data_IF_539383829938
#
_entry.id   IF_539383829938
#
_cell.length_a   1.000
_cell.length_b   1.000
_cell.length_c   1.000
_cell.angle_alpha   90.00
_cell.angle_beta   90.00
_cell.angle_gamma   90.00
#
_symmetry.space_group_name_H-M   'P 1'
#
loop_
_entity.id
_entity.type
_entity.pdbx_description
1 polymer ?
#
# COMPACT_ATOMS: atom_id res chain seq x y z
N UNK A 1 -8.82 -4.05 45.36
CA UNK A 1 -8.03 -3.87 44.19
C UNK A 1 -8.97 -4.68 43.13
N UNK A 2 -9.50 -3.95 42.42
CA UNK A 2 -10.63 -5.01 41.73
C UNK A 2 -9.85 -5.23 40.39
N UNK A 3 -10.01 -6.30 40.21
CA UNK A 3 -9.71 -7.51 39.11
C UNK A 3 -10.51 -6.88 37.97
N UNK A 4 -9.55 -6.25 36.91
CA UNK A 4 -10.41 -5.78 35.45
C UNK A 4 -10.65 -7.40 35.35
N UNK A 5 -11.49 -8.07 34.41
CA UNK A 5 -12.32 -8.92 34.60
C UNK A 5 -12.09 -9.00 32.81
N UNK A 6 -11.59 -10.31 32.25
CA UNK A 6 -11.43 -10.13 30.73
C UNK A 6 -12.47 -9.96 30.02
N UNK A 7 -12.61 -8.88 29.54
CA UNK A 7 -13.65 -8.67 27.93
C UNK A 7 -12.51 -9.21 27.16
N UNK A 8 -13.01 -10.70 26.60
CA UNK A 8 -12.38 -10.95 25.52
C UNK A 8 -11.94 -9.88 24.32
N UNK A 9 -11.16 -9.82 23.89
CA UNK A 9 -10.77 -9.01 22.70
C UNK A 9 -11.74 -9.54 21.24
N UNK A 10 -12.04 -10.96 21.26
CA UNK A 10 -12.91 -11.41 20.53
C UNK A 10 -14.20 -10.52 20.25
N UNK A 11 -14.77 -10.34 21.49
CA UNK A 11 -16.14 -9.68 21.85
C UNK A 11 -16.26 -8.22 21.37
N UNK A 12 -15.07 -7.34 21.43
CA UNK A 12 -15.41 -5.95 21.39
C UNK A 12 -14.54 -5.74 19.61
N UNK A 13 -14.24 -6.78 19.08
CA UNK A 13 -14.13 -6.69 17.65
C UNK A 13 -15.51 -7.03 16.70
N UNK A 14 -16.68 -7.36 16.88
CA UNK A 14 -17.52 -7.72 16.85
C UNK A 14 -18.78 -6.66 16.80
N UNK A 15 -18.56 -5.95 17.69
CA UNK A 15 -19.53 -4.53 18.55
C UNK A 15 -18.82 -3.80 17.29
N UNK A 16 -17.88 -3.25 16.83
CA UNK A 16 -17.20 -1.84 16.45
C UNK A 16 -17.57 -2.70 14.87
N UNK A 17 -17.40 -3.54 14.34
CA UNK A 17 -17.25 -4.40 12.97
C UNK A 17 -18.18 -3.36 11.73
N UNK A 18 -19.22 -3.44 11.66
CA UNK A 18 -20.10 -2.64 10.73
C UNK A 18 -19.52 -0.99 11.15
N UNK A 19 -19.28 -0.01 12.05
CA UNK A 19 -18.30 1.08 11.99
C UNK A 19 -17.13 1.36 11.45
N UNK A 20 -16.25 0.19 11.65
CA UNK A 20 -14.88 -0.11 11.02
C UNK A 20 -14.80 0.01 10.01
N UNK A 21 -15.63 -1.04 9.45
CA UNK A 21 -16.06 -1.53 7.88
C UNK A 21 -16.26 -0.27 7.26
N UNK A 22 -17.64 0.21 7.39
CA UNK A 22 -18.25 1.47 7.19
C UNK A 22 -17.32 2.78 6.70
N UNK A 23 -16.26 3.02 7.91
CA UNK A 23 -15.74 3.86 7.95
C UNK A 23 -14.13 3.66 7.01
N UNK A 24 -13.74 2.47 6.73
CA UNK A 24 -13.14 2.02 5.83
C UNK A 24 -13.26 1.97 4.90
N UNK A 25 -14.43 1.86 4.29
CA UNK A 25 -15.26 2.12 2.79
C UNK A 25 -15.61 3.31 2.33
N UNK A 26 -15.55 4.66 3.90
CA UNK A 26 -15.97 5.38 3.38
C UNK A 26 -14.44 6.58 2.91
N UNK A 27 -13.55 6.03 3.67
CA UNK A 27 -12.02 6.59 3.40
C UNK A 27 -11.36 5.67 2.10
N UNK A 28 -11.54 4.62 1.78
CA UNK A 28 -10.99 4.32 0.57
C UNK A 28 -11.53 4.89 -0.84
N UNK A 29 -13.23 5.41 -0.90
CA UNK A 29 -13.06 6.29 -1.83
C UNK A 29 -12.73 7.49 -1.72
N UNK A 30 -12.70 8.28 -0.69
CA UNK A 30 -12.18 9.61 -0.38
C UNK A 30 -10.54 9.44 -1.49
N UNK A 31 -9.96 8.61 -0.56
CA UNK A 31 -8.28 8.20 -1.03
C UNK A 31 -8.06 7.67 -2.30
N UNK A 32 -8.97 7.69 -3.14
CA UNK A 32 -8.96 7.16 -4.27
C UNK A 32 -7.75 7.60 -5.17
N UNK A 33 -6.76 7.30 -5.68
CA UNK A 33 -6.13 7.71 -6.60
C UNK A 33 -6.69 8.24 -7.49
N UNK A 34 -6.56 9.30 -8.84
CA UNK A 34 -7.11 9.16 -10.05
C UNK A 34 -6.89 8.44 -11.09
N UNK A 35 -7.75 7.51 -11.44
CA UNK A 35 -7.37 6.69 -12.27
C UNK A 35 -6.04 6.88 -13.53
N UNK A 36 -6.77 8.07 -14.05
CA UNK A 36 -6.49 8.50 -15.68
C UNK A 36 -4.83 9.66 -14.71
N UNK A 37 -4.52 9.72 -13.98
CA UNK A 37 -3.44 10.71 -13.54
C UNK A 37 -2.57 9.92 -14.50
N UNK A 38 -2.26 9.13 -14.94
CA UNK A 38 -0.71 9.14 -15.95
C UNK A 38 -0.84 10.17 -17.38
N UNK A 39 -2.10 9.66 -17.64
CA UNK A 39 -2.06 10.92 -18.86
C UNK A 39 -1.83 12.14 -18.78
N UNK A 40 -1.92 12.67 -17.68
CA UNK A 40 -1.46 14.30 -16.92
C UNK A 40 0.00 14.63 -16.46
N UNK A 41 0.68 12.77 -16.75
CA UNK A 41 1.76 13.39 -16.67
C UNK A 41 3.23 13.75 -17.65
N UNK A 42 3.46 14.54 -17.85
CA UNK A 42 4.47 15.03 -19.17
C UNK A 42 5.66 14.10 -19.24
N UNK A 43 6.32 13.98 -17.67
CA UNK A 43 7.57 13.51 -18.05
C UNK A 43 7.90 11.86 -17.09
N UNK A 44 6.44 11.13 -16.56
CA UNK A 44 6.37 9.68 -16.65
C UNK A 44 5.55 9.16 -17.60
N UNK A 45 5.51 7.59 -16.94
CA UNK A 45 4.74 7.00 -18.21
C UNK A 45 4.63 5.92 -17.33
N UNK A 46 2.90 4.91 -17.39
CA UNK A 46 2.97 3.66 -16.62
C UNK A 46 3.98 2.81 -16.42
N UNK A 47 4.87 2.44 -17.76
CA UNK A 47 5.59 1.73 -17.59
C UNK A 47 7.05 2.38 -15.84
N UNK A 48 7.35 3.38 -16.44
CA UNK A 48 8.15 3.89 -14.98
C UNK A 48 7.23 3.35 -13.54
N UNK A 49 6.11 3.57 -13.62
CA UNK A 49 5.40 3.46 -12.07
C UNK A 49 5.29 1.75 -12.46
N UNK A 50 5.12 1.06 -13.06
CA UNK A 50 5.41 -0.47 -13.03
C UNK A 50 6.63 -0.50 -12.53
N UNK A 51 7.94 -0.17 -13.20
CA UNK A 51 9.27 -0.69 -12.65
C UNK A 51 9.25 -0.02 -11.24
N UNK A 52 8.65 1.16 -10.75
CA UNK A 52 9.01 1.25 -9.28
C UNK A 52 8.49 0.29 -8.22
N UNK A 53 7.11 0.01 -8.81
CA UNK A 53 6.22 -0.88 -7.73
C UNK A 53 7.22 -2.02 -8.13
N UNK A 54 7.77 -2.89 -9.06
CA UNK A 54 8.44 -4.06 -8.96
C UNK A 54 9.61 -3.73 -8.11
N UNK A 55 10.64 -2.97 -8.27
CA UNK A 55 11.32 -2.43 -7.07
C UNK A 55 11.15 -3.16 -5.99
N UNK A 56 9.59 -3.60 -5.33
CA UNK A 56 10.14 -4.35 -4.43
C UNK A 56 10.52 -5.19 -4.14
N UNK A 57 11.17 -5.91 -4.96
CA UNK A 57 11.70 -7.39 -5.07
C UNK A 57 13.10 -7.17 -4.80
N UNK A 58 14.09 -6.01 -4.81
CA UNK A 58 14.85 -5.77 -4.76
C UNK A 58 15.01 -5.22 -2.92
N UNK A 59 14.01 -4.45 -2.64
CA UNK A 59 13.50 -3.77 -1.21
C UNK A 59 13.78 -5.07 -0.56
N UNK A 60 12.88 -6.39 -0.47
CA UNK A 60 12.59 -7.00 0.30
C UNK A 60 14.29 -8.20 0.65
N UNK A 61 14.91 -7.70 -0.51
CA UNK A 61 16.40 -8.62 -0.02
C UNK A 61 17.13 -7.30 0.64
N UNK A 62 17.39 -6.23 0.76
CA UNK A 62 17.62 -5.39 1.30
C UNK A 62 17.53 -5.11 2.38
N UNK A 63 15.82 -4.46 2.41
CA UNK A 63 15.26 -4.47 3.92
C UNK A 63 14.27 -5.09 4.09
N UNK A 64 13.82 -6.03 5.34
CA UNK A 64 13.41 -6.84 5.51
C UNK A 64 12.00 -6.36 5.91
N UNK A 65 11.16 -5.71 4.19
CA UNK A 65 10.05 -4.98 4.50
C UNK A 65 9.02 -6.08 4.48
N UNK A 66 7.58 -5.40 5.13
CA UNK A 66 6.60 -6.14 5.06
C UNK A 66 5.77 -5.53 4.33
N UNK A 67 4.92 -6.60 3.33
CA UNK A 67 3.56 -6.12 2.24
C UNK A 67 3.18 -5.01 2.57
N UNK A 68 2.56 -5.09 3.62
CA UNK A 68 2.04 -3.77 4.34
C UNK A 68 2.30 -2.68 3.89
N UNK A 69 3.76 -2.59 4.30
CA UNK A 69 4.36 -0.83 4.05
C UNK A 69 4.63 -0.94 2.31
N UNK A 70 4.95 -1.37 1.86
CA UNK A 70 4.66 -1.53 0.07
C UNK A 70 3.48 -1.48 0.17
N UNK A 71 2.25 -2.04 0.16
CA UNK A 71 0.93 -1.11 -0.66
C UNK A 71 0.63 0.24 0.10
N UNK A 72 0.63 0.79 1.36
CA UNK A 72 0.76 1.78 1.68
C UNK A 72 1.72 2.57 1.38
N UNK A 73 2.66 2.37 0.46
CA UNK A 73 3.98 3.55 0.28
C UNK A 73 2.94 4.27 -1.62
N UNK A 74 2.89 2.37 -1.90
CA UNK A 74 2.21 2.19 -3.68
C UNK A 74 0.99 3.61 -3.29
N UNK A 75 -0.13 3.62 -2.27
CA UNK A 75 -0.95 4.32 -2.01
C UNK A 75 -0.62 5.70 -2.13
N UNK A 76 0.56 6.36 -1.27
CA UNK A 76 1.10 7.38 -1.22
C UNK A 76 1.85 7.91 -2.99
N UNK A 77 2.36 7.11 -3.41
CA UNK A 77 3.21 7.63 -4.80
C UNK A 77 1.85 7.87 -5.65
N UNK A 78 0.57 6.99 -6.04
CA UNK A 78 -0.65 6.95 -6.84
C UNK A 78 -1.48 8.55 -6.71
N UNK A 79 -1.62 8.69 -5.29
CA UNK A 79 -2.31 10.09 -4.87
C UNK A 79 -1.18 10.65 -5.08
N UNK A 80 -0.20 11.19 -4.59
CA UNK A 80 0.83 12.31 -4.72
C UNK A 80 1.08 12.17 -6.71
N UNK A 81 1.24 11.57 -7.48
CA UNK A 81 1.10 11.80 -9.20
C UNK A 81 0.02 12.38 -9.74
N UNK A 82 -1.09 11.58 -8.54
CA UNK A 82 -2.79 12.21 -9.37
C UNK A 82 -2.69 13.48 -9.08
N UNK A 83 -1.97 14.72 -7.91
CA UNK A 83 -1.81 16.49 -8.11
C UNK A 83 -0.71 16.46 -8.64
N UNK A 84 0.65 15.75 -8.42
CA UNK A 84 1.91 16.61 -8.81
C UNK A 84 2.30 15.96 -9.84
N UNK A 85 3.03 16.59 -10.61
CA UNK A 85 3.90 16.20 -11.96
C UNK A 85 4.97 15.88 -11.19
N UNK A 86 5.82 15.00 -11.62
CA UNK A 86 6.82 14.53 -11.35
C UNK A 86 7.99 14.07 -12.58
N UNK A 87 9.45 14.35 -12.39
CA UNK A 87 10.09 13.95 -13.59
C UNK A 87 10.91 12.71 -13.17
N UNK A 88 11.01 11.60 -14.36
CA UNK A 88 11.53 10.50 -14.21
C UNK A 88 12.59 10.05 -13.06
N UNK A 89 13.78 11.32 -12.98
CA UNK A 89 14.61 10.73 -12.42
C UNK A 89 14.22 11.10 -11.04
N UNK A 90 13.02 11.11 -10.95
CA UNK A 90 12.68 11.74 -9.49
C UNK A 90 11.60 10.77 -9.14
N UNK A 91 11.25 9.65 -9.97
CA UNK A 91 10.26 8.84 -9.33
C UNK A 91 10.76 7.67 -8.22
N UNK A 92 12.19 7.36 -8.65
CA UNK A 92 12.39 6.45 -7.28
C UNK A 92 12.56 7.07 -6.23
N UNK A 93 13.30 8.43 -5.94
CA UNK A 93 13.08 9.27 -4.84
C UNK A 93 12.14 9.26 -4.44
N UNK A 94 10.39 9.46 -5.06
CA UNK A 94 9.81 9.76 -4.85
C UNK A 94 9.24 8.48 -4.56
N UNK A 95 9.51 6.81 -4.44
CA UNK A 95 9.15 5.43 -3.73
C UNK A 95 9.77 5.69 -2.91
N UNK A 96 11.39 5.98 -2.78
CA UNK A 96 12.19 5.99 -1.19
C UNK A 96 11.34 6.84 0.07
N UNK A 97 10.91 7.79 -0.48
CA UNK A 97 10.16 8.83 0.15
C UNK A 97 9.00 8.27 1.05
N UNK A 98 7.93 7.87 -0.01
CA UNK A 98 6.74 6.96 -0.08
C UNK A 98 7.32 6.09 0.89
N UNK A 99 7.77 5.38 0.60
CA UNK A 99 8.47 3.81 1.88
C UNK A 99 8.69 4.19 3.07
N UNK A 100 9.79 4.88 3.24
CA UNK A 100 10.09 5.66 4.53
C UNK A 100 9.30 6.23 4.99
N UNK A 101 8.13 6.87 4.73
CA UNK A 101 6.76 7.79 5.41
C UNK A 101 5.85 6.21 6.04
N UNK A 102 5.70 5.10 4.99
CA UNK A 102 4.68 3.94 5.46
C UNK A 102 5.17 3.06 6.53
N UNK A 103 6.89 2.90 6.46
CA UNK A 103 7.39 2.08 7.57
C UNK A 103 7.36 2.99 8.75
N UNK A 104 6.93 4.16 8.88
CA UNK A 104 6.93 4.66 10.08
C UNK A 104 5.06 4.11 10.54
N UNK A 105 4.47 3.85 9.84
CA UNK A 105 3.14 3.68 10.34
C UNK A 105 3.49 2.06 10.50
N UNK A 106 2.87 1.23 11.93
CA UNK A 106 2.66 -0.06 11.99
C UNK A 106 3.77 -1.01 13.06
N UNK A 107 4.01 -1.59 13.76
CA UNK A 107 4.72 -2.63 14.04
C UNK A 107 5.45 -3.29 13.51
N UNK A 108 6.85 -3.08 13.88
CA UNK A 108 7.95 -4.12 13.27
C UNK A 108 9.31 -3.37 12.84
N UNK A 109 10.18 -4.00 12.58
CA UNK A 109 11.08 -3.42 12.19
C UNK A 109 11.66 -2.33 11.26
N UNK A 110 11.75 -1.04 11.74
CA UNK A 110 11.84 0.14 10.51
C UNK A 110 13.52 0.01 9.93
N UNK A 111 13.62 0.10 8.28
CA UNK A 111 14.80 0.19 8.15
C UNK A 111 15.16 1.70 8.21
N UNK A 112 16.58 1.69 8.65
CA UNK A 112 17.14 2.88 8.82
C UNK A 112 17.17 3.89 7.59
N UNK A 113 17.30 5.28 7.41
CA UNK A 113 17.42 5.76 6.03
C UNK A 113 18.39 5.34 5.26
N UNK A 114 19.57 5.12 5.81
CA UNK A 114 20.63 4.33 5.06
C UNK A 114 19.93 3.52 4.27
N UNK A 115 19.57 2.71 4.84
CA UNK A 115 19.03 1.21 4.14
C UNK A 115 18.35 1.76 2.80
N UNK A 116 17.79 2.50 2.93
CA UNK A 116 16.70 2.26 1.78
C UNK A 116 17.28 3.61 0.78
N UNK A 117 18.36 4.53 1.54
CA UNK A 117 19.19 5.34 0.54
C UNK A 117 20.45 4.13 -0.40
N UNK A 118 20.83 3.58 0.36
CA UNK A 118 21.72 2.10 -0.20
C UNK A 118 20.87 1.57 -1.27
N UNK A 119 19.56 0.92 -0.97
CA UNK A 119 18.92 0.48 -1.96
C UNK A 119 18.38 0.93 -3.43
N UNK A 120 18.23 2.46 -3.06
CA UNK A 120 18.21 3.43 -4.20
C UNK A 120 19.89 3.51 -5.31
N UNK A 121 21.01 2.91 -4.52
CA UNK A 121 22.23 3.20 -4.85
C UNK A 121 22.76 4.48 -4.83
N UNK A 122 22.29 5.12 -3.68
CA UNK A 122 23.33 6.36 -2.85
C UNK A 122 23.47 7.06 -3.68
N UNK A 123 22.16 7.25 -4.87
CA UNK A 123 21.89 8.53 -5.81
C UNK A 123 21.61 10.06 -5.03
N UNK A 124 21.09 9.74 -4.03
CA UNK A 124 19.98 10.73 -3.45
C UNK A 124 20.25 10.84 -1.92
N UNK A 125 20.63 12.27 -1.16
CA UNK A 125 20.68 11.98 -0.12
C UNK A 125 19.96 12.31 0.86
N UNK A 126 20.10 12.19 2.39
CA UNK A 126 18.95 11.96 3.46
C UNK A 126 18.49 13.32 2.96
N UNK A 127 18.78 14.51 2.65
CA UNK A 127 18.03 16.13 2.78
C UNK A 127 17.02 15.72 1.56
N UNK A 128 17.79 15.09 0.32
CA UNK A 128 16.36 15.34 -0.62
C UNK A 128 15.72 14.32 -0.66
N UNK A 129 15.88 12.94 0.23
CA UNK A 129 14.31 11.91 0.96
C UNK A 129 13.65 13.18 1.75
N UNK A 130 14.12 13.60 2.50
CA UNK A 130 13.14 14.50 3.48
C UNK A 130 12.28 15.33 2.88
N UNK A 131 13.08 16.01 1.57
CA UNK A 131 12.63 16.85 0.87
C UNK A 131 11.38 16.41 0.44
N UNK A 132 11.61 15.25 -0.47
CA UNK A 132 10.24 14.85 -0.73
C UNK A 132 9.14 14.45 -0.26
N UNK A 133 9.35 13.55 1.14
CA UNK A 133 8.86 13.29 2.07
C UNK A 133 7.98 14.41 2.51
N UNK A 134 8.03 16.04 2.47
CA UNK A 134 7.65 17.01 2.96
C UNK A 134 6.59 17.50 2.09
N UNK A 135 7.30 17.37 0.42
CA UNK A 135 6.14 17.07 -0.50
C UNK A 135 5.06 16.48 -0.77
N UNK A 136 5.63 15.69 -0.52
CA UNK A 136 4.30 14.47 -0.48
C UNK A 136 3.52 14.73 0.77
N UNK A 137 3.50 14.31 2.00
CA UNK A 137 2.84 14.81 3.28
C UNK A 137 1.90 16.19 2.84
N UNK A 138 2.45 17.03 2.02
CA UNK A 138 1.50 17.74 2.22
C UNK A 138 -0.09 17.42 1.46
N UNK A 139 -0.03 16.28 0.42
CA UNK A 139 -1.10 15.45 0.01
C UNK A 139 -1.64 14.71 1.47
N UNK A 140 -2.66 15.15 1.69
CA UNK A 140 -3.55 14.71 3.18
C UNK A 140 -4.09 12.90 2.68
N UNK A 141 -4.36 12.16 4.12
CA UNK A 141 -4.74 10.88 4.14
C UNK A 141 -3.96 9.49 4.18
N UNK A 142 -2.56 10.13 4.99
CA UNK A 142 -1.51 8.97 5.07
C UNK A 142 -1.87 7.75 5.88
N UNK A 143 -3.69 8.05 6.41
CA UNK A 143 -4.20 6.22 7.07
C UNK A 143 -5.20 5.48 5.61
N UNK A 144 -4.27 5.44 4.75
CA UNK A 144 -5.20 4.74 3.50
C UNK A 144 -5.65 3.60 3.39
N UNK A 145 -6.92 3.09 3.94
CA UNK A 145 -6.93 1.41 3.90
C UNK A 145 -6.42 1.12 2.79
N UNK A 146 -5.47 -0.05 2.51
CA UNK A 146 -5.04 -0.91 1.28
C UNK A 146 -5.61 -1.98 1.04
N UNK A 147 -5.31 -3.02 0.14
CA UNK A 147 -5.99 -3.79 -0.58
C UNK A 147 -4.98 -4.90 0.50
N UNK A 148 -3.79 -5.23 1.26
CA UNK A 148 -3.35 -5.53 2.13
C UNK A 148 -4.26 -5.72 3.29
N UNK A 149 -4.24 -4.78 3.68
CA UNK A 149 -5.25 -4.82 5.12
C UNK A 149 -6.46 -5.51 5.31
N UNK A 150 -7.14 -4.74 3.90
CA UNK A 150 -8.44 -5.66 3.69
C UNK A 150 -9.02 -7.05 3.73
N UNK A 151 -7.81 -7.48 2.30
CA UNK A 151 -7.29 -8.60 2.29
C UNK A 151 -7.18 -9.69 3.70
N UNK A 152 -6.38 -9.24 4.40
CA UNK A 152 -6.33 -9.99 5.91
C UNK A 152 -7.23 -10.00 6.60
N UNK A 153 -8.56 -9.31 6.46
CA UNK A 153 -9.59 -9.12 7.20
C UNK A 153 -11.24 -10.39 6.20
N UNK A 154 -10.86 -10.10 5.34
CA UNK A 154 -11.79 -11.43 4.22
C UNK A 154 -11.61 -12.64 4.18
N UNK A 155 -10.75 -13.22 4.93
CA UNK A 155 -9.64 -14.62 4.67
C UNK A 155 -9.19 -15.17 5.85
N UNK A 156 -10.09 -16.33 6.28
CA UNK A 156 -9.55 -17.43 7.81
C UNK A 156 -8.45 -17.97 7.27
N UNK A 157 -8.49 -18.92 6.26
CA UNK A 157 -7.18 -19.76 6.44
C UNK A 157 -6.07 -19.12 5.32
N UNK A 158 -4.97 -19.30 5.50
CA UNK A 158 -3.24 -19.12 5.79
C UNK A 158 -3.18 -19.61 4.25
N UNK A 159 -3.45 -20.70 3.86
CA UNK A 159 -3.12 -21.19 2.02
C UNK A 159 -3.27 -20.58 1.65
N UNK A 160 -4.96 -20.01 1.44
CA UNK A 160 -5.54 -19.34 0.47
C UNK A 160 -5.05 -17.60 0.23
N UNK A 161 -4.60 -17.73 1.53
CA UNK A 161 -3.66 -16.22 1.97
C UNK A 161 -2.81 -15.75 0.65
N UNK A 162 -2.41 -16.59 0.73
CA UNK A 162 -0.60 -16.43 0.07
C UNK A 162 -0.97 -16.02 -1.72
N UNK A 163 -1.90 -16.81 -1.92
CA UNK A 163 -2.06 -16.74 -3.78
C UNK A 163 -3.02 -15.81 -3.68
N UNK A 164 -4.22 -15.20 -2.69
CA UNK A 164 -4.77 -14.09 -2.76
C UNK A 164 -3.91 -12.80 -3.48
N UNK A 165 -2.97 -12.78 -2.16
CA UNK A 165 -1.73 -11.86 -1.99
C UNK A 165 -0.81 -11.38 -3.04
N UNK A 166 -0.85 -12.84 -3.63
CA UNK A 166 -0.04 -12.68 -5.12
C UNK A 166 -0.87 -12.00 -6.28
N UNK A 167 -2.32 -12.78 -6.12
CA UNK A 167 -3.30 -11.38 -7.47
C UNK A 167 -3.43 -9.90 -6.66
N UNK A 168 -3.21 -9.67 -5.49
CA UNK A 168 -3.70 -7.90 -5.36
C UNK A 168 -1.90 -7.59 -5.25
N UNK A 169 -1.14 -8.12 -5.69
CA UNK A 169 0.86 -7.67 -5.79
C UNK A 169 0.48 -7.68 -7.21
N UNK A 170 -0.50 -8.68 -7.88
CA UNK A 170 -0.22 -8.39 -9.49
C UNK A 170 -0.78 -7.06 -10.18
N UNK A 171 -1.65 -7.20 -9.25
CA UNK A 171 -2.92 -5.27 -9.46
C UNK A 171 -2.28 -4.17 -9.07
N UNK A 172 -1.45 -4.37 -7.64
CA UNK A 172 -0.51 -3.42 -7.88
C UNK A 172 0.09 -3.08 -8.88
N UNK A 173 0.99 -3.91 -9.89
CA UNK A 173 1.74 -3.00 -10.89
C UNK A 173 1.26 -2.75 -11.77
N UNK A 174 0.00 -3.22 -12.25
CA UNK A 174 -0.32 -2.43 -13.76
C UNK A 174 -0.96 -1.02 -12.98
N UNK A 175 -1.27 0.18 -13.24
CA UNK A 175 -2.18 1.52 -12.97
C UNK A 175 -3.74 1.03 -14.09
N UNK A 176 -3.33 0.72 -15.40
CA UNK A 176 -4.52 0.74 -15.84
C UNK A 176 -4.74 -1.02 -16.15
N UNK A 177 -5.87 -1.39 -15.75
CA UNK A 177 -6.76 -1.47 -15.35
C UNK A 177 -7.37 -1.19 -13.68
N UNK A 178 -6.65 -1.32 -12.83
CA UNK A 178 -6.70 -1.15 -11.35
C UNK A 178 -6.98 -0.42 -10.86
N UNK A 179 -6.51 0.30 -11.04
CA UNK A 179 -6.39 2.24 -10.23
C UNK A 179 -7.27 2.27 -9.72
N UNK A 180 -9.00 2.26 -10.90
CA UNK A 180 -10.40 2.62 -10.78
C UNK A 180 -10.91 1.79 -9.52
N UNK A 181 -9.95 0.89 -8.86
CA UNK A 181 -11.06 -0.47 -8.35
C UNK A 181 -10.83 -0.01 -7.33
N UNK A 182 -11.82 0.22 -6.02
CA UNK A 182 -11.29 0.77 -4.33
C UNK A 182 -10.11 -0.70 -3.84
N UNK A 183 -9.48 -0.41 -3.32
CA UNK A 183 -9.24 -1.12 -2.55
C UNK A 183 -9.55 -2.40 -2.04
N UNK A 184 -11.22 -2.50 -1.49
CA UNK A 184 -12.05 -3.28 -1.64
C UNK A 184 -12.42 -4.68 -2.23
N UNK A 185 -12.82 -3.96 -3.35
CA UNK A 185 -12.55 -4.87 -4.89
C UNK A 185 -11.85 -5.65 -5.33
N UNK A 186 -10.06 -5.36 -5.33
CA UNK A 186 -9.87 -5.71 -5.29
C UNK A 186 -9.27 -6.74 -4.30
N UNK A 187 -9.56 -6.45 -3.28
CA UNK A 187 -9.24 -7.70 -2.24
C UNK A 187 -9.94 -8.45 -2.39
N UNK A 188 -11.48 -8.29 -2.54
CA UNK A 188 -12.39 -9.31 -2.73
C UNK A 188 -12.80 -10.09 -4.20
N UNK A 189 -11.87 -9.72 -5.12
CA UNK A 189 -12.07 -9.91 -6.58
C UNK A 189 -10.90 -11.38 -5.92
N UNK A 190 -9.74 -10.59 -5.59
CA UNK A 190 -8.69 -11.94 -5.47
C UNK A 190 -9.23 -13.00 -4.55
N UNK A 191 -10.10 -12.57 -3.93
CA UNK A 191 -10.96 -13.70 -2.74
C UNK A 191 -11.49 -14.49 -3.50
N UNK A 192 -12.23 -13.92 -3.83
CA UNK A 192 -12.99 -14.80 -5.09
C UNK A 192 -12.19 -15.81 -6.08
N UNK A 193 -11.30 -15.46 -6.39
CA UNK A 193 -10.65 -15.52 -7.75
C UNK A 193 -9.79 -16.89 -7.30
N UNK A 194 -8.79 -16.91 -5.77
CA UNK A 194 -8.89 -18.07 -5.25
C UNK A 194 -9.81 -19.18 -5.08
N UNK A 195 -10.49 -18.74 -4.66
CA UNK A 195 -11.93 -19.92 -4.34
C UNK A 195 -12.16 -20.50 -5.66
N UNK A 196 -12.18 -19.92 -6.54
CA UNK A 196 -12.57 -20.57 -8.11
C UNK A 196 -11.21 -21.19 -8.36
N UNK A 197 -9.77 -20.91 -8.36
CA UNK A 197 -8.64 -21.90 -8.65
C UNK A 197 -8.30 -22.84 -7.94
N UNK A 198 -9.26 -22.90 -6.76
CA UNK A 198 -9.18 -24.17 -6.09
C UNK A 198 -10.88 -24.91 -5.96
N UNK A 199 -12.02 -24.59 -7.16
CA UNK A 199 -13.15 -25.31 -7.07
C UNK A 199 -13.99 -25.11 -6.15
N UNK A 200 -13.81 -24.24 -4.86
CA UNK A 200 -14.42 -23.50 -3.51
C UNK A 200 -15.37 -22.72 -4.04
N UNK A 201 -16.80 -22.44 -3.54
CA UNK A 201 -17.80 -21.72 -3.54
C UNK A 201 -17.37 -20.40 -2.47
N UNK A 202 -17.34 -18.97 -3.05
CA UNK A 202 -16.39 -17.67 -2.38
C UNK A 202 -17.39 -17.76 -1.08
#
# INVERSE_FOLDING_TARGET
MMSYTGVREEDTSELYWEDIYNHLKNREQELLPDPLYMHRQPHTASYWRSDLVDWRVTLAEECSLYDEKWFLAVSYIDRFLSLMSVQRNCLQLLGTAALFTACKFGEGDQPRCSDLLCASGDIYTKDDMLGMKREMLKVYGICAPTVYYLLRRFMAPASLRLLAQYFCELALLDDDPYLQFPPSVIAGAAVCLVHATFGRQP
#
